data_IF_230121959380
#
_entry.id   IF_230121959380
#
_cell.length_a   1.000
_cell.length_b   1.000
_cell.length_c   1.000
_cell.angle_alpha   90.00
_cell.angle_beta   90.00
_cell.angle_gamma   90.00
#
_symmetry.space_group_name_H-M   'P 1'
#
loop_
_entity.id
_entity.type
_entity.pdbx_description
1 polymer ?
#
# COMPACT_ATOMS: atom_id res chain seq x y z
N UNK A 1 -31.79 -0.72 -17.15
CA UNK A 1 -30.36 -1.05 -16.39
C UNK A 1 -29.38 -1.70 -16.85
N UNK A 2 -28.51 -0.69 -17.51
CA UNK A 2 -26.71 -1.71 -17.74
C UNK A 2 -26.01 -2.46 -17.21
N UNK A 3 -26.09 -3.53 -17.48
CA UNK A 3 -25.02 -4.37 -16.67
C UNK A 3 -24.10 -4.17 -16.26
N UNK A 4 -23.33 -4.68 -15.43
CA UNK A 4 -21.76 -4.34 -15.32
C UNK A 4 -20.75 -5.12 -16.02
N UNK A 5 -20.08 -4.54 -17.35
CA UNK A 5 -19.32 -4.74 -17.96
C UNK A 5 -17.71 -5.07 -17.45
N UNK A 6 -17.64 -6.11 -16.95
CA UNK A 6 -16.12 -6.15 -16.81
C UNK A 6 -15.49 -6.27 -17.76
N UNK A 7 -15.42 -5.67 -19.23
CA UNK A 7 -14.49 -5.36 -20.43
C UNK A 7 -14.09 -3.95 -20.32
N UNK A 8 -14.84 -3.40 -19.74
CA UNK A 8 -14.58 -1.36 -19.67
C UNK A 8 -13.06 -1.88 -18.50
N UNK A 9 -13.01 -2.62 -17.52
CA UNK A 9 -12.47 -1.97 -16.76
C UNK A 9 -10.80 -3.29 -17.07
N UNK A 10 -11.25 -4.50 -17.89
CA UNK A 10 -10.45 -5.17 -18.25
C UNK A 10 -9.61 -4.86 -19.31
N UNK A 11 -9.92 -4.22 -20.30
CA UNK A 11 -8.95 -2.98 -21.37
C UNK A 11 -8.52 -2.71 -20.85
N UNK A 12 -8.92 -1.25 -19.72
CA UNK A 12 -8.03 -0.66 -19.25
C UNK A 12 -6.57 -1.18 -18.26
N UNK A 13 -7.04 -1.70 -18.34
CA UNK A 13 -5.49 -2.81 -16.90
C UNK A 13 -4.77 -3.64 -17.80
N UNK A 14 -5.71 -4.37 -18.76
CA UNK A 14 -4.52 -5.71 -19.44
C UNK A 14 -3.75 -4.59 -20.84
N UNK A 15 -3.30 -3.78 -20.77
CA UNK A 15 -2.33 -3.38 -21.48
C UNK A 15 -1.15 -3.09 -20.43
N UNK A 16 0.03 -3.70 -21.21
CA UNK A 16 1.30 -3.68 -20.13
C UNK A 16 2.17 -2.46 -19.53
N UNK A 17 1.87 -1.33 -20.10
CA UNK A 17 2.43 0.38 -19.99
C UNK A 17 0.99 0.84 -18.77
N UNK A 18 -0.32 0.84 -18.96
CA UNK A 18 -0.81 0.74 -18.06
C UNK A 18 -0.79 0.43 -17.20
N UNK A 19 -1.01 -0.89 -17.02
CA UNK A 19 -0.42 -1.83 -15.68
C UNK A 19 1.04 -1.63 -14.82
N UNK A 20 1.78 -0.94 -15.13
CA UNK A 20 3.08 -0.66 -14.94
C UNK A 20 2.71 0.39 -14.23
N UNK A 21 2.05 1.83 -14.90
CA UNK A 21 2.00 2.76 -14.34
C UNK A 21 0.80 2.80 -12.91
N UNK A 22 -0.06 1.79 -13.22
CA UNK A 22 -1.18 1.49 -12.01
C UNK A 22 -0.04 1.05 -10.89
N UNK A 23 0.88 -0.21 -10.88
CA UNK A 23 1.83 -0.44 -10.15
C UNK A 23 2.65 0.30 -9.86
N UNK A 24 2.66 1.39 -10.32
CA UNK A 24 3.86 2.09 -10.19
C UNK A 24 3.37 3.43 -8.90
N UNK A 25 1.96 3.69 -9.05
CA UNK A 25 0.71 4.71 -8.17
C UNK A 25 0.36 3.57 -7.04
N UNK A 26 0.66 2.31 -6.72
CA UNK A 26 0.43 1.72 -5.38
C UNK A 26 1.69 2.38 -4.11
N UNK A 27 2.44 3.07 -4.36
CA UNK A 27 3.40 4.28 -3.58
C UNK A 27 2.56 4.92 -2.95
N UNK A 28 1.08 4.91 -3.50
CA UNK A 28 0.52 6.01 -2.87
C UNK A 28 0.70 7.49 -3.10
N UNK A 29 2.05 7.63 -3.97
CA UNK A 29 2.23 8.91 -4.44
C UNK A 29 1.98 9.56 -5.60
N UNK A 30 1.59 11.02 -6.19
CA UNK A 30 1.01 11.35 -6.86
C UNK A 30 2.31 11.58 -7.82
N UNK A 31 2.42 11.21 -8.94
CA UNK A 31 3.47 10.96 -10.29
C UNK A 31 2.76 11.78 -11.26
N UNK A 32 3.73 12.18 -11.86
CA UNK A 32 4.00 13.02 -13.57
C UNK A 32 3.65 12.28 -14.18
N UNK A 33 3.48 12.55 -15.82
CA UNK A 33 3.71 12.07 -17.03
C UNK A 33 4.86 11.62 -16.59
N UNK A 34 5.88 11.66 -16.96
CA UNK A 34 7.47 11.94 -16.73
C UNK A 34 7.73 10.77 -16.00
N UNK A 35 7.32 10.70 -14.40
CA UNK A 35 7.75 9.62 -13.78
C UNK A 35 7.41 8.34 -14.58
N UNK A 36 5.86 8.50 -14.49
CA UNK A 36 5.30 7.28 -14.98
C UNK A 36 5.41 6.44 -16.32
N UNK A 37 5.98 7.74 -17.16
CA UNK A 37 6.59 7.16 -18.68
C UNK A 37 7.96 6.22 -18.44
N UNK A 38 8.69 6.57 -17.63
CA UNK A 38 9.68 5.90 -16.66
C UNK A 38 9.53 4.44 -16.37
N UNK A 39 8.23 4.59 -15.63
CA UNK A 39 8.15 3.32 -14.82
C UNK A 39 7.58 2.26 -15.98
N UNK A 40 6.96 2.76 -16.86
CA UNK A 40 6.12 1.73 -18.20
C UNK A 40 7.30 1.61 -19.72
N UNK A 41 8.13 1.98 -19.19
CA UNK A 41 9.46 2.16 -19.92
C UNK A 41 9.12 2.77 -21.62
N UNK A 42 8.72 3.91 -22.02
CA UNK A 42 7.32 4.15 -22.78
C UNK A 42 7.97 5.90 -22.51
N UNK A 43 7.93 7.01 -24.17
CA UNK A 43 8.15 8.00 -24.51
C UNK A 43 6.55 8.74 -23.27
N UNK A 44 7.13 10.21 -22.97
CA UNK A 44 5.70 10.74 -22.08
C UNK A 44 4.92 11.16 -23.09
N UNK A 45 4.75 11.31 -24.77
CA UNK A 45 4.13 11.31 -25.54
C UNK A 45 2.97 9.94 -25.31
N UNK A 46 3.39 9.00 -25.71
CA UNK A 46 2.83 7.70 -25.33
C UNK A 46 2.04 7.40 -23.99
N UNK A 47 2.83 8.05 -22.96
CA UNK A 47 2.21 7.80 -21.88
C UNK A 47 1.13 8.68 -21.25
N UNK A 48 0.88 9.62 -22.18
CA UNK A 48 -0.45 11.02 -21.87
C UNK A 48 -1.26 10.29 -22.31
N UNK A 49 -1.20 9.68 -23.50
CA UNK A 49 -2.52 8.86 -24.45
C UNK A 49 -2.98 7.96 -23.15
N UNK A 50 -2.25 6.67 -22.72
CA UNK A 50 -2.45 5.48 -21.73
C UNK A 50 -3.26 6.44 -20.43
N UNK A 51 -2.69 7.64 -19.95
CA UNK A 51 -2.91 8.27 -18.72
C UNK A 51 -4.57 9.02 -18.90
N UNK A 52 -4.47 9.49 -20.09
CA UNK A 52 -6.10 9.81 -20.30
C UNK A 52 -6.96 9.07 -20.44
N UNK A 53 -6.89 7.59 -21.21
CA UNK A 53 -8.01 6.56 -21.11
C UNK A 53 -8.04 6.63 -19.34
N UNK A 54 -6.65 6.01 -18.61
CA UNK A 54 -7.10 5.95 -17.35
C UNK A 54 -8.04 6.43 -16.79
N UNK A 55 -7.68 7.95 -17.12
CA UNK A 55 -8.58 8.95 -16.02
C UNK A 55 -10.10 9.02 -16.54
N UNK A 56 -9.99 9.10 -17.75
CA UNK A 56 -11.91 9.01 -18.65
C UNK A 56 -12.22 7.42 -18.08
N UNK A 57 -11.80 6.43 -18.07
CA UNK A 57 -12.04 5.42 -17.30
C UNK A 57 -12.19 5.18 -15.45
N UNK A 58 -11.94 6.61 -14.97
CA UNK A 58 -12.38 6.36 -13.59
C UNK A 58 -11.04 5.56 -12.79
N UNK A 59 -9.91 5.33 -13.31
CA UNK A 59 -9.38 4.45 -12.64
C UNK A 59 -8.24 5.33 -11.81
N UNK A 60 -7.96 6.73 -12.35
CA UNK A 60 -6.96 7.79 -12.39
C UNK A 60 -7.92 9.22 -11.78
N UNK A 61 -7.12 9.55 -10.68
CA UNK A 61 -7.64 11.32 -10.55
C UNK A 61 -6.32 12.02 -11.16
N UNK A 62 -6.34 12.94 -11.71
CA UNK A 62 -5.33 13.91 -11.64
C UNK A 62 -5.51 15.53 -11.33
N UNK A 63 -4.74 15.83 -10.95
CA UNK A 63 -4.23 17.43 -10.02
C UNK A 63 -3.55 18.03 -10.50
N UNK A 64 -3.98 19.42 -11.05
CA UNK A 64 -2.73 20.29 -11.73
C UNK A 64 -2.10 21.05 -10.79
N UNK A 65 -0.73 21.07 -10.79
CA UNK A 65 -0.14 22.20 -9.67
C UNK A 65 0.93 22.72 -10.70
N UNK A 66 0.69 23.93 -10.82
CA UNK A 66 2.15 25.10 -11.64
C UNK A 66 1.35 24.28 -13.33
N UNK A 67 3.15 23.73 -13.34
CA UNK A 67 2.94 23.46 -15.38
C UNK A 67 2.87 21.84 -15.22
N UNK A 68 2.56 21.43 -14.34
CA UNK A 68 2.96 19.80 -14.25
C UNK A 68 1.24 19.42 -13.71
N UNK A 69 0.86 17.90 -14.24
CA UNK A 69 -0.02 17.66 -13.66
C UNK A 69 0.22 16.37 -12.96
N UNK A 70 -0.32 16.03 -11.64
CA UNK A 70 0.29 14.76 -10.78
C UNK A 70 -1.19 13.48 -11.62
N UNK A 71 -0.73 12.63 -11.24
CA UNK A 71 -1.80 11.51 -11.18
C UNK A 71 -2.21 10.49 -10.26
N UNK A 72 -3.07 10.30 -9.62
CA UNK A 72 -2.67 10.09 -8.38
C UNK A 72 -4.22 8.15 -8.38
N UNK A 73 -4.38 7.21 -8.50
CA UNK A 73 -5.18 5.89 -8.38
C UNK A 73 -6.53 7.01 -7.77
N UNK A 74 -7.63 6.55 -8.78
CA UNK A 74 -8.43 6.99 -7.96
C UNK A 74 -9.01 7.10 -6.33
N UNK A 75 -9.11 6.09 -5.89
CA UNK A 75 -9.51 5.75 -4.88
C UNK A 75 -9.14 4.91 -3.92
N UNK A 76 -9.18 4.25 -3.18
CA UNK A 76 -8.84 2.55 -2.29
C UNK A 76 -9.35 1.62 -3.36
N UNK A 77 -10.47 1.32 -3.95
CA UNK A 77 -11.68 1.23 -4.80
C UNK A 77 -10.34 0.14 -5.47
N UNK A 78 -10.09 1.41 -6.61
CA UNK A 78 -9.16 0.67 -7.37
C UNK A 78 -7.98 0.02 -6.58
N UNK A 79 -7.00 0.78 -5.71
CA UNK A 79 -5.92 0.06 -5.42
C UNK A 79 -6.13 -1.39 -5.15
N UNK A 80 -7.48 -1.39 -4.12
CA UNK A 80 -7.55 -2.84 -3.63
C UNK A 80 -7.96 -3.89 -5.13
N UNK A 81 -8.28 -3.39 -6.27
CA UNK A 81 -8.06 -4.22 -7.05
C UNK A 81 -6.91 -4.40 -7.96
N UNK A 82 -6.09 -3.90 -7.95
CA UNK A 82 -4.94 -3.92 -8.65
C UNK A 82 -3.95 -4.32 -7.61
N UNK A 83 -4.01 -4.95 -6.77
CA UNK A 83 -3.50 -5.29 -5.65
C UNK A 83 -4.15 -6.66 -5.68
N UNK A 84 -5.68 -7.55 -5.64
CA UNK A 84 -6.03 -8.71 -6.06
C UNK A 84 -5.72 -9.02 -7.13
N UNK A 85 -5.18 -8.14 -8.48
CA UNK A 85 -4.88 -8.97 -9.62
C UNK A 85 -3.20 -9.12 -9.60
N UNK A 86 -2.30 -8.61 -8.84
CA UNK A 86 -1.09 -8.62 -8.51
C UNK A 86 -1.04 -10.07 -7.52
N UNK A 87 -1.60 -10.26 -6.52
CA UNK A 87 -1.93 -11.51 -5.66
C UNK A 87 -2.20 -13.18 -6.84
N UNK A 88 -3.56 -12.62 -7.81
CA UNK A 88 -3.88 -13.87 -8.36
C UNK A 88 -2.32 -13.79 -9.73
N UNK A 89 -1.95 -12.67 -9.83
CA UNK A 89 -0.59 -12.83 -10.93
C UNK A 89 0.62 -13.92 -10.26
N UNK A 90 0.67 -13.78 -8.84
CA UNK A 90 1.76 -14.17 -7.64
C UNK A 90 1.30 -15.65 -8.01
N UNK A 91 -0.12 -15.90 -8.19
CA UNK A 91 -0.61 -17.40 -7.74
C UNK A 91 -0.11 -17.88 -9.07
N UNK A 92 -0.60 -17.62 -10.32
CA UNK A 92 -0.65 -18.34 -11.45
C UNK A 92 0.54 -18.65 -11.89
N UNK A 93 1.87 -17.57 -11.67
CA UNK A 93 2.84 -17.83 -11.85
C UNK A 93 4.20 -18.19 -11.32
N UNK A 94 4.06 -19.79 -10.73
CA UNK A 94 4.39 -20.28 -9.72
C UNK A 94 5.37 -21.33 -10.25
N UNK A 95 6.79 -20.63 -10.49
CA UNK A 95 7.94 -21.32 -10.20
C UNK A 95 8.65 -20.63 -9.40
N UNK A 96 9.31 -20.59 -7.92
CA UNK A 96 10.32 -20.80 -6.71
C UNK A 96 10.16 -19.69 -6.48
N UNK A 97 9.70 -18.06 -6.71
CA UNK A 97 9.92 -17.22 -5.48
C UNK A 97 8.22 -16.58 -5.14
N UNK A 98 8.35 -16.59 -3.75
CA UNK A 98 6.82 -16.02 -3.51
C UNK A 98 7.31 -14.82 -3.33
N UNK A 99 6.84 -13.46 -4.13
CA UNK A 99 6.96 -12.16 -3.64
C UNK A 99 8.20 -11.60 -4.82
N UNK A 100 8.57 -9.85 -4.46
CA UNK A 100 9.14 -9.22 -5.33
C UNK A 100 10.48 -10.03 -5.52
N UNK A 101 11.24 -10.19 -6.30
CA UNK A 101 12.99 -10.40 -6.40
C UNK A 101 13.64 -9.65 -5.41
N UNK A 102 13.21 -8.42 -5.85
CA UNK A 102 14.20 -7.11 -4.98
C UNK A 102 13.46 -7.41 -2.98
N UNK A 103 15.03 -7.67 -2.12
CA UNK A 103 14.74 -7.88 -0.88
C UNK A 103 14.65 -6.83 -0.09
N UNK A 104 14.69 -5.65 -0.33
CA UNK A 104 14.19 -4.43 0.35
C UNK A 104 12.16 -4.42 0.02
N UNK A 105 11.58 -4.67 -1.12
CA UNK A 105 10.50 -4.68 -1.48
C UNK A 105 9.77 -5.82 -0.53
N UNK A 106 10.21 -7.06 -0.12
CA UNK A 106 9.98 -8.24 0.31
C UNK A 106 9.86 -8.13 2.10
N UNK A 107 10.78 -7.01 2.55
CA UNK A 107 11.01 -7.08 3.74
C UNK A 107 9.80 -6.08 3.92
N UNK A 108 10.23 -4.23 3.83
CA UNK A 108 9.38 -3.70 4.11
C UNK A 108 8.69 -2.63 2.81
N UNK A 109 7.45 -2.41 2.23
CA UNK A 109 6.88 -1.80 1.44
C UNK A 109 5.85 -1.01 1.84
N UNK A 110 5.63 -0.14 1.22
CA UNK A 110 4.07 0.56 1.24
C UNK A 110 3.26 -0.34 -0.21
N UNK A 111 2.27 -0.89 0.63
CA UNK A 111 1.33 -1.39 -0.38
C UNK A 111 0.21 -0.60 -1.35
N UNK A 112 -0.33 0.54 -0.50
CA UNK A 112 -1.15 1.86 -0.96
C UNK A 112 -0.62 2.94 0.04
N UNK A 113 -1.52 3.17 0.60
CA UNK A 113 -1.08 3.94 2.13
C UNK A 113 -0.55 3.44 3.79
N UNK A 114 0.10 2.22 3.65
CA UNK A 114 -0.20 1.53 5.01
C UNK A 114 1.43 0.67 4.53
N UNK A 115 1.87 -0.01 5.37
CA UNK A 115 2.61 -0.83 5.17
C UNK A 115 2.49 -2.22 5.35
N UNK A 116 3.47 -2.99 4.05
CA UNK A 116 3.43 -4.26 3.32
C UNK A 116 4.66 -5.00 3.86
N UNK A 117 4.95 -6.06 2.92
CA UNK A 117 5.67 -6.92 3.39
C UNK A 117 5.85 -7.43 4.50
N UNK A 118 6.84 -8.48 4.60
CA UNK A 118 6.94 -9.08 6.20
C UNK A 118 7.20 -8.48 7.14
N UNK A 119 7.88 -6.67 7.14
CA UNK A 119 7.36 -5.80 8.63
C UNK A 119 6.06 -5.49 8.65
N UNK A 120 4.81 -5.48 7.52
CA UNK A 120 3.93 -5.56 7.66
C UNK A 120 2.57 -6.49 8.07
N UNK A 121 3.03 -7.68 7.67
CA UNK A 121 2.96 -8.92 8.59
C UNK A 121 2.86 -9.24 10.19
N UNK A 122 4.55 -9.20 10.28
CA UNK A 122 5.27 -9.17 11.37
C UNK A 122 4.13 -8.01 12.75
N UNK A 123 3.65 -6.85 12.39
CA UNK A 123 2.83 -5.95 12.89
C UNK A 123 1.40 -6.18 13.21
N UNK A 124 0.81 -7.18 12.05
CA UNK A 124 -0.63 -7.71 12.15
C UNK A 124 -0.62 -8.31 13.26
N UNK A 125 0.43 -9.32 12.94
CA UNK A 125 0.58 -10.60 14.26
C UNK A 125 0.64 -10.14 15.50
N UNK A 126 1.71 -9.31 15.75
CA UNK A 126 1.67 -8.39 16.87
C UNK A 126 0.27 -8.06 17.50
N UNK A 127 0.38 -7.11 16.83
CA UNK A 127 -1.18 -6.36 17.31
C UNK A 127 -2.31 -7.52 17.36
N UNK A 128 -2.34 -8.56 16.68
CA UNK A 128 -3.37 -9.44 16.66
C UNK A 128 -3.00 -10.70 18.04
N UNK A 129 -1.65 -10.32 18.25
CA UNK A 129 -1.57 -11.67 19.75
C UNK A 129 -1.61 -10.79 20.86
N UNK A 130 -1.17 -9.60 20.97
CA UNK A 130 -1.48 -8.71 21.81
C UNK A 130 -2.85 -8.03 22.27
N UNK A 131 -4.05 -8.94 21.41
CA UNK A 131 -5.06 -8.34 21.30
C UNK A 131 -5.31 -6.98 21.11
N UNK A 132 -4.90 -6.36 20.83
CA UNK A 132 -5.60 -4.98 19.81
C UNK A 132 -5.87 -4.97 18.54
N UNK A 133 -6.20 -6.04 17.34
CA UNK A 133 -6.83 -6.46 17.08
C UNK A 133 -7.42 -7.51 16.60
N UNK A 134 -8.90 -8.27 16.19
CA UNK A 134 -9.40 -9.21 15.64
C UNK A 134 -9.18 -9.50 14.93
N UNK A 135 -8.26 -10.50 13.90
CA UNK A 135 -8.65 -10.90 12.82
C UNK A 135 -9.68 -11.86 12.63
N UNK A 136 -10.91 -11.55 11.85
CA UNK A 136 -11.84 -12.88 11.36
C UNK A 136 -11.86 -13.44 9.61
N UNK A 137 -10.98 -13.30 9.63
CA UNK A 137 -10.29 -13.50 8.14
C UNK A 137 -10.54 -12.47 7.07
N UNK A 138 -11.74 -12.22 6.80
CA UNK A 138 -12.69 -11.36 5.69
C UNK A 138 -12.32 -9.66 6.57
N UNK A 139 -12.37 -9.82 7.70
CA UNK A 139 -12.36 -8.58 8.45
C UNK A 139 -11.53 -8.16 9.61
N UNK A 140 -10.47 -7.00 9.48
CA UNK A 140 -10.19 -7.25 10.87
C UNK A 140 -10.73 -5.72 11.68
N UNK A 141 -11.01 -6.05 13.10
CA UNK A 141 -11.43 -5.16 14.23
C UNK A 141 -10.89 -4.86 15.00
N UNK A 142 -11.17 -3.47 15.53
CA UNK A 142 -10.23 -2.92 16.28
C UNK A 142 -11.20 -3.15 17.76
N UNK A 143 -10.28 -3.56 18.50
CA UNK A 143 -10.66 -4.16 20.14
C UNK A 143 -10.59 -2.81 20.86
N UNK A 144 -11.49 -3.20 22.34
CA UNK A 144 -11.55 -1.80 23.18
C UNK A 144 -9.96 -1.91 23.63
N UNK A 145 -9.31 -2.67 23.58
CA UNK A 145 -7.69 -2.37 24.38
C UNK A 145 -7.01 -2.02 23.63
N UNK A 146 -7.19 -2.50 22.31
CA UNK A 146 -6.48 -1.40 20.79
C UNK A 146 -7.06 0.02 20.93
N UNK A 147 -8.01 -0.07 20.52
CA UNK A 147 -8.59 1.67 20.91
C UNK A 147 -7.56 2.23 22.08
N UNK A 148 -7.65 2.10 22.83
CA UNK A 148 -6.75 2.54 24.26
C UNK A 148 -5.02 2.76 23.81
N UNK A 149 -4.82 1.63 23.52
CA UNK A 149 -3.23 1.68 23.09
C UNK A 149 -2.68 2.80 21.76
N UNK A 150 -3.58 2.78 21.11
CA UNK A 150 -3.51 3.62 20.21
C UNK A 150 -4.19 4.92 20.33
N UNK A 151 -4.83 5.61 21.07
CA UNK A 151 -5.17 6.45 21.83
C UNK A 151 -3.95 7.44 22.72
N UNK A 152 -3.66 5.98 23.18
CA UNK A 152 -1.59 6.49 24.36
C UNK A 152 -1.09 6.77 23.14
N UNK A 153 -0.99 6.54 22.33
CA UNK A 153 0.05 6.57 21.25
C UNK A 153 -0.34 7.83 20.21
N UNK A 154 -1.51 8.53 20.58
CA UNK A 154 -2.08 9.88 19.73
C UNK A 154 -3.19 9.78 18.79
N UNK A 155 -3.54 8.19 18.67
CA UNK A 155 -4.97 8.28 17.39
C UNK A 155 -5.67 8.90 17.89
N UNK A 156 -6.03 10.04 17.20
CA UNK A 156 -8.06 10.54 18.29
C UNK A 156 -8.91 9.17 17.18
N UNK A 157 -9.06 8.20 17.90
CA UNK A 157 -10.25 7.04 17.47
C UNK A 157 -11.56 7.39 16.94
N UNK A 158 -12.01 8.64 18.09
CA UNK A 158 -13.29 9.22 17.37
C UNK A 158 -13.37 9.67 16.17
N UNK A 159 -12.29 10.13 15.90
CA UNK A 159 -11.89 11.06 14.65
C UNK A 159 -12.02 9.93 13.60
N UNK A 160 -11.46 8.97 13.47
CA UNK A 160 -11.56 7.95 12.31
C UNK A 160 -12.58 6.86 12.40
N UNK A 161 -13.77 6.95 13.55
CA UNK A 161 -15.47 6.62 13.40
C UNK A 161 -15.90 7.61 12.36
N UNK A 162 -15.61 8.36 12.34
CA UNK A 162 -16.57 9.78 11.17
C UNK A 162 -16.32 9.50 10.43
N UNK A 163 -15.12 8.67 9.83
CA UNK A 163 -14.91 8.94 8.36
C UNK A 163 -15.64 7.35 7.91
N UNK A 164 -15.93 7.50 6.12
CA UNK A 164 -16.42 6.12 5.47
C UNK A 164 -15.59 5.84 5.48
N UNK A 165 -14.26 5.36 5.49
CA UNK A 165 -13.22 4.65 4.97
C UNK A 165 -13.02 3.71 6.45
N UNK A 166 -12.93 2.29 6.46
CA UNK A 166 -12.82 1.21 7.90
C UNK A 166 -11.30 2.00 8.83
N UNK A 167 -11.85 1.42 10.35
CA UNK A 167 -11.35 1.89 11.14
C UNK A 167 -9.57 0.81 10.47
N UNK A 168 -9.90 -0.12 10.59
CA UNK A 168 -9.32 -1.53 10.41
C UNK A 168 -9.33 -2.17 9.47
N UNK A 169 -8.49 -2.96 8.42
CA UNK A 169 -9.03 -3.93 6.96
C UNK A 169 -7.96 -4.92 6.77
N UNK A 170 -8.31 -6.15 6.33
CA UNK A 170 -7.44 -7.27 5.99
C UNK A 170 -6.95 -6.96 5.08
N UNK A 171 -5.97 -6.42 4.59
CA UNK A 171 -5.12 -6.27 3.19
C UNK A 171 -4.19 -7.65 2.75
N UNK A 172 -4.51 -8.17 1.96
CA UNK A 172 -3.99 -9.59 1.69
C UNK A 172 -2.22 -9.16 0.95
N UNK A 173 -1.33 -9.75 1.39
CA UNK A 173 -0.20 -9.44 1.16
C UNK A 173 -0.05 -10.14 -0.16
N UNK A 174 0.36 -9.84 -1.38
CA UNK A 174 0.51 -10.83 -2.26
C UNK A 174 2.12 -11.74 -2.39
N UNK A 175 2.90 -10.70 -1.72
CA UNK A 175 4.16 -11.50 -1.77
C UNK A 175 4.21 -12.46 -0.61
N UNK A 176 3.54 -12.45 0.53
CA UNK A 176 3.69 -13.32 1.53
C UNK A 176 2.26 -14.30 2.06
N UNK A 177 0.96 -13.89 1.03
CA UNK A 177 -0.06 -14.70 1.42
C UNK A 177 -0.47 -14.10 2.59
N UNK A 178 -0.41 -13.61 3.33
CA UNK A 178 -0.88 -13.36 5.05
C UNK A 178 -1.31 -11.78 4.88
N UNK A 179 -1.92 -11.53 6.07
CA UNK A 179 -3.13 -10.59 6.10
C UNK A 179 -2.00 -9.43 6.72
N UNK A 180 -1.80 -7.92 6.12
CA UNK A 180 -1.41 -7.11 6.70
C UNK A 180 -2.54 -6.06 7.04
N UNK A 181 -2.00 -4.99 7.73
CA UNK A 181 -2.88 -3.96 8.66
C UNK A 181 -3.33 -3.20 7.43
N UNK A 182 -4.40 -2.82 6.99
CA UNK A 182 -4.78 -1.88 5.98
C UNK A 182 -6.46 -0.84 6.98
N UNK A 183 -6.76 0.12 6.18
CA UNK A 183 -7.70 1.10 6.58
C UNK A 183 -7.08 2.37 7.21
N UNK A 184 -7.71 2.76 7.77
CA UNK A 184 -7.65 4.31 8.61
C UNK A 184 -6.01 4.09 9.60
N UNK A 185 -6.56 3.32 10.07
CA UNK A 185 -5.26 2.93 11.36
C UNK A 185 -3.72 2.36 10.37
N UNK A 186 -4.02 1.53 9.79
CA UNK A 186 -2.83 0.94 8.86
C UNK A 186 -2.12 2.37 8.56
N UNK A 187 -2.78 3.52 7.64
CA UNK A 187 -2.47 4.63 7.34
C UNK A 187 -1.90 5.02 8.14
N UNK A 188 -2.51 5.74 8.97
CA UNK A 188 -2.07 6.34 10.65
C UNK A 188 -0.48 5.42 11.16
N UNK A 189 -0.04 4.58 11.06
CA UNK A 189 0.62 3.93 11.71
C UNK A 189 2.06 4.27 10.53
N UNK A 190 1.57 4.19 9.38
CA UNK A 190 2.82 4.62 8.38
C UNK A 190 3.27 5.60 8.60
N UNK A 191 2.34 6.92 8.52
CA UNK A 191 2.44 8.04 8.56
C UNK A 191 3.10 8.14 10.25
N UNK A 192 2.85 7.90 11.61
CA UNK A 192 4.20 7.98 12.71
C UNK A 192 5.23 7.66 12.44
N UNK A 193 5.30 6.10 12.17
CA UNK A 193 6.04 5.75 11.71
C UNK A 193 7.41 6.80 10.55
N UNK A 194 6.81 7.14 9.71
CA UNK A 194 7.70 8.21 8.78
C UNK A 194 7.89 9.66 10.02
N UNK A 195 7.16 9.77 10.20
CA UNK A 195 7.24 11.25 10.98
C UNK A 195 8.36 11.13 12.03
N UNK A 196 7.85 10.41 13.18
CA UNK A 196 8.86 9.56 13.99
C UNK A 196 10.54 9.34 13.23
N UNK A 197 10.50 9.03 12.09
CA UNK A 197 12.01 8.46 11.27
C UNK A 197 12.33 7.29 11.50
N UNK A 198 11.21 5.98 12.35
CA UNK A 198 11.35 5.08 12.56
C UNK A 198 11.40 4.15 10.78
N UNK A 199 10.84 4.68 10.33
CA UNK A 199 10.62 4.35 8.60
C UNK A 199 11.05 5.23 7.70
N UNK A 200 11.57 4.86 7.03
CA UNK A 200 12.16 5.93 5.74
C UNK A 200 11.33 5.17 4.16
N UNK A 201 11.37 6.09 3.66
CA UNK A 201 11.15 5.41 1.77
C UNK A 201 12.39 5.48 1.15
N UNK A 202 12.64 4.49 0.33
CA UNK A 202 13.09 4.12 -0.65
C UNK A 202 12.95 5.40 -1.63
N UNK A 203 14.21 6.22 -1.89
CA UNK A 203 13.67 7.24 -3.33
C UNK A 203 13.42 6.29 -4.63
N UNK A 204 12.31 6.45 -5.17
CA UNK A 204 11.65 5.67 -6.56
C UNK A 204 11.51 4.74 -6.12
N UNK A 205 11.10 4.25 -5.17
CA UNK A 205 10.47 2.55 -4.75
C UNK A 205 9.72 2.68 -4.02
N UNK A 206 9.02 1.75 -3.83
CA UNK A 206 8.12 1.18 -2.71
C UNK A 206 8.54 0.84 -1.30
N UNK A 207 9.89 0.19 -1.53
CA UNK A 207 10.22 -0.27 -0.33
C UNK A 207 10.56 1.04 1.03
N UNK A 208 10.42 0.67 2.08
CA UNK A 208 10.66 1.38 3.34
C UNK A 208 11.51 0.51 3.97
N UNK A 209 12.72 1.46 4.17
CA UNK A 209 13.64 0.64 5.25
C UNK A 209 13.40 1.45 6.82
N UNK A 210 13.66 0.79 7.72
CA UNK A 210 13.92 0.80 9.25
C UNK A 210 15.05 1.62 9.65
N UNK A 211 14.79 2.86 9.99
CA UNK A 211 16.38 3.17 10.77
C UNK A 211 17.05 2.62 11.70
N UNK A 212 18.39 2.51 11.56
CA UNK A 212 19.52 1.71 12.17
C UNK A 212 19.35 2.06 13.64
N UNK A 213 18.61 3.41 14.24
CA UNK A 213 18.82 3.45 15.58
C UNK A 213 17.07 3.49 16.01
N UNK A 214 16.48 4.25 15.06
CA UNK A 214 15.21 4.59 15.53
C UNK A 214 14.24 3.72 15.38
N UNK A 215 14.98 2.45 14.28
CA UNK A 215 13.80 1.06 14.03
C UNK A 215 13.54 0.49 14.87
N UNK A 216 13.97 0.40 16.02
CA UNK A 216 14.35 0.07 17.44
C UNK A 216 12.77 0.27 18.34
N UNK A 217 12.61 1.35 18.61
CA UNK A 217 11.42 2.19 18.75
C UNK A 217 10.29 1.49 18.19
N UNK A 218 10.44 1.38 16.95
CA UNK A 218 9.11 0.95 16.28
C UNK A 218 8.94 -0.79 16.88
N UNK A 219 9.72 -1.45 16.35
CA UNK A 219 9.80 -2.56 17.44
C UNK A 219 9.62 -3.07 18.54
N UNK A 220 10.07 -2.19 19.46
CA UNK A 220 9.99 -1.91 20.83
C UNK A 220 8.06 -1.52 20.80
N UNK A 221 7.62 -0.43 19.90
CA UNK A 221 6.17 0.21 20.39
C UNK A 221 5.05 -1.21 20.33
N UNK A 222 5.44 -1.87 19.17
CA UNK A 222 4.45 -2.79 18.42
C UNK A 222 4.53 -4.30 18.72
N UNK A 223 5.57 -4.42 19.89
CA UNK A 223 5.80 -6.03 20.29
C UNK A 223 6.62 -6.96 19.43
N UNK A 224 6.83 -6.49 17.69
CA UNK A 224 7.93 -6.75 17.01
C UNK A 224 9.47 -7.54 16.97
N UNK A 225 9.60 -7.92 16.12
CA UNK A 225 11.51 -8.62 16.35
C UNK A 225 11.99 -7.64 15.44
N UNK A 226 13.05 -7.23 16.05
CA UNK A 226 13.58 -5.85 14.86
C UNK A 226 14.47 -6.50 14.10
N UNK A 227 14.03 -6.42 13.13
CA UNK A 227 15.04 -7.29 11.73
C UNK A 227 15.61 -5.67 11.00
N UNK A 228 16.23 -5.14 11.68
CA UNK A 228 16.83 -3.99 11.57
C UNK A 228 17.77 -4.24 9.99
N UNK A 229 17.93 -3.83 8.90
CA UNK A 229 18.74 -4.40 7.86
C UNK A 229 19.96 -3.40 8.04
N UNK A 230 21.00 -4.94 8.85
CA UNK A 230 22.07 -4.67 8.59
C UNK A 230 23.31 -4.52 7.37
N UNK A 231 23.08 -4.00 6.34
CA UNK A 231 24.24 -3.88 5.61
C UNK A 231 25.49 -3.34 6.06
N UNK A 232 26.15 -3.92 5.21
CA UNK A 232 28.01 -3.67 5.19
C UNK A 232 27.78 -2.43 4.54
#
# INVERSE_FOLDING_TARGET
MHEPDITLIASLIGEPARARMLTALMSGKALTATELSLEADITAQTASSHLAKLVEGSLLSVRKQGRHKYFQLKNQRVAGLIEQLLTLSSEITLKTHTGPADPYLRQARVCYDHIAGELGIQLYDALAEANYIEDKQVETLLTPDGADFFEQLGVCIHTLRKKKRPICKSCLDWSERRNHLAGSLGQWILTDALERGWLQRVPDSRALMLDKIRGNLFAKTYGIAFTGNTEK
#
